data_IF_861510299675
#
_entry.id   IF_861510299675
#
_cell.length_a   1.000
_cell.length_b   1.000
_cell.length_c   1.000
_cell.angle_alpha   90.00
_cell.angle_beta   90.00
_cell.angle_gamma   90.00
#
_symmetry.space_group_name_H-M   'P 1'
#
loop_
_entity.id
_entity.type
_entity.pdbx_description
1 polymer ?
#
# COMPACT_ATOMS: atom_id res chain seq x y z
N UNK A 1 -11.06 -28.75 3.16
CA UNK A 1 -10.19 -28.79 1.71
C UNK A 1 -10.25 -30.22 1.64
N UNK A 2 -9.45 -31.45 2.28
CA UNK A 2 -9.48 -32.52 1.92
C UNK A 2 -10.61 -33.42 1.43
N UNK A 3 -12.13 -32.94 1.64
CA UNK A 3 -13.39 -33.45 1.56
C UNK A 3 -13.86 -32.76 -0.02
N UNK A 4 -13.03 -31.55 -0.37
CA UNK A 4 -13.61 -31.41 -1.71
C UNK A 4 -12.76 -31.69 -2.82
N UNK A 5 -11.34 -32.12 -2.57
CA UNK A 5 -10.63 -32.30 -3.63
C UNK A 5 -10.86 -33.44 -3.91
N UNK A 6 -11.82 -34.76 -3.62
CA UNK A 6 -11.93 -36.30 -3.96
C UNK A 6 -13.66 -35.48 -4.57
N UNK A 7 -14.15 -34.78 -4.62
CA UNK A 7 -15.51 -34.37 -5.21
C UNK A 7 -16.05 -34.49 -6.50
N UNK A 8 -16.91 -35.09 -7.19
CA UNK A 8 -16.96 -35.29 -9.10
C UNK A 8 -17.02 -33.80 -9.62
N UNK A 9 -17.65 -32.72 -8.58
CA UNK A 9 -18.06 -31.58 -8.83
C UNK A 9 -16.51 -30.10 -9.17
N UNK A 10 -16.25 -30.73 -10.35
CA UNK A 10 -14.99 -29.53 -10.59
C UNK A 10 -15.26 -27.99 -10.49
N UNK A 11 -15.89 -27.94 -9.26
CA UNK A 11 -16.33 -26.01 -9.27
C UNK A 11 -16.13 -25.54 -7.62
N UNK A 12 -16.33 -27.04 -6.37
CA UNK A 12 -16.46 -26.50 -5.13
C UNK A 12 -15.47 -26.15 -4.95
N UNK A 13 -14.44 -27.32 -5.46
CA UNK A 13 -12.54 -27.26 -4.58
C UNK A 13 -12.51 -25.65 -5.30
N UNK A 14 -12.54 -24.84 -6.10
CA UNK A 14 -11.74 -23.79 -6.71
C UNK A 14 -12.90 -22.48 -5.62
N UNK A 15 -14.13 -22.84 -5.72
CA UNK A 15 -14.97 -21.88 -4.83
C UNK A 15 -14.25 -22.05 -3.29
N UNK A 16 -14.37 -23.13 -2.87
CA UNK A 16 -13.78 -23.11 -1.38
C UNK A 16 -12.38 -22.68 -1.23
N UNK A 17 -11.52 -22.60 -1.82
CA UNK A 17 -10.50 -22.20 -1.70
C UNK A 17 -10.41 -20.20 -2.03
N UNK A 18 -11.56 -19.91 -3.02
CA UNK A 18 -12.11 -18.67 -2.91
C UNK A 18 -12.48 -17.80 -1.71
N UNK A 19 -13.06 -18.89 -1.13
CA UNK A 19 -13.40 -18.06 0.33
C UNK A 19 -12.79 -18.03 1.71
N UNK A 20 -11.90 -19.91 1.36
CA UNK A 20 -10.91 -19.05 2.18
C UNK A 20 -9.74 -17.72 1.98
N UNK A 21 -9.23 -18.00 0.94
CA UNK A 21 -9.08 -16.92 0.69
C UNK A 21 -9.41 -15.23 1.18
N UNK A 22 -10.95 -15.15 0.90
CA UNK A 22 -11.87 -13.84 2.02
C UNK A 22 -11.44 -14.17 3.50
N UNK A 23 -11.48 -15.51 4.02
CA UNK A 23 -11.02 -15.41 5.32
C UNK A 23 -9.56 -15.00 5.64
N UNK A 24 -8.87 -15.23 5.15
CA UNK A 24 -7.55 -14.97 5.13
C UNK A 24 -6.97 -13.61 4.90
N UNK A 25 -7.54 -13.16 4.34
CA UNK A 25 -7.69 -11.15 3.74
C UNK A 25 -8.50 -10.43 5.36
N UNK A 26 -9.75 -11.03 5.62
CA UNK A 26 -10.02 -10.39 6.86
C UNK A 26 -9.41 -10.60 8.37
N UNK A 27 -8.15 -11.96 8.39
CA UNK A 27 -7.26 -11.96 9.17
C UNK A 27 -6.15 -11.19 9.23
N UNK A 28 -5.94 -10.29 7.65
CA UNK A 28 -4.52 -10.29 7.39
C UNK A 28 -2.99 -11.06 7.11
N UNK A 29 -3.75 -12.16 6.73
CA UNK A 29 -3.06 -13.23 6.83
C UNK A 29 -2.18 -13.36 5.28
N UNK A 30 -1.53 -12.54 5.27
CA UNK A 30 -1.12 -12.76 3.48
C UNK A 30 -0.36 -13.27 2.99
N UNK A 31 0.50 -13.67 3.98
CA UNK A 31 1.53 -15.15 3.67
C UNK A 31 1.12 -16.35 3.12
N UNK A 32 0.07 -16.74 3.98
CA UNK A 32 -1.11 -17.77 3.23
C UNK A 32 -1.67 -17.75 2.35
N UNK A 33 -1.85 -16.63 2.07
CA UNK A 33 -2.79 -16.11 0.82
C UNK A 33 -1.78 -16.70 -0.29
N UNK A 34 -0.47 -16.17 -0.65
CA UNK A 34 -0.04 -16.80 -1.69
C UNK A 34 -0.06 -18.16 -1.71
N UNK A 35 0.24 -19.18 -1.13
CA UNK A 35 -0.26 -20.44 -1.05
C UNK A 35 -1.35 -20.57 -1.64
N UNK A 36 -1.92 -20.33 -1.43
CA UNK A 36 -3.63 -20.36 -2.47
C UNK A 36 -3.66 -19.78 -3.44
N UNK A 37 -3.33 -18.74 -3.52
CA UNK A 37 -3.10 -17.81 -4.97
C UNK A 37 -2.42 -19.14 -5.74
N UNK A 38 -1.67 -19.78 -5.32
CA UNK A 38 -0.43 -20.58 -6.63
C UNK A 38 -1.43 -21.62 -6.41
N UNK A 39 -1.60 -22.18 -5.43
CA UNK A 39 -2.52 -23.77 -5.91
C UNK A 39 -3.86 -23.59 -7.04
N UNK A 40 -4.98 -22.11 -6.54
CA UNK A 40 -5.80 -21.85 -7.97
C UNK A 40 -5.16 -21.33 -8.99
N UNK A 41 -3.87 -21.20 -9.08
CA UNK A 41 -3.30 -20.69 -10.64
C UNK A 41 -3.09 -21.85 -11.48
N UNK A 42 -2.65 -23.03 -10.38
CA UNK A 42 -2.21 -24.32 -11.44
C UNK A 42 -3.83 -25.19 -11.49
N UNK A 43 -5.03 -24.87 -11.24
CA UNK A 43 -6.32 -25.20 -11.34
C UNK A 43 -6.87 -24.42 -12.87
N UNK A 44 -6.96 -22.72 -12.60
CA UNK A 44 -7.58 -21.94 -13.89
C UNK A 44 -6.33 -20.82 -13.31
N UNK A 45 -6.17 -20.72 -15.04
CA UNK A 45 -5.27 -19.63 -15.31
C UNK A 45 -5.70 -18.61 -15.75
N UNK A 46 -7.10 -18.22 -15.95
CA UNK A 46 -8.14 -17.34 -16.94
C UNK A 46 -9.12 -16.76 -15.52
N UNK A 47 -9.16 -17.51 -14.38
CA UNK A 47 -9.87 -16.98 -14.10
C UNK A 47 -9.62 -15.55 -12.76
N UNK A 48 -10.22 -14.38 -13.32
CA UNK A 48 -10.04 -12.76 -12.45
C UNK A 48 -10.56 -12.58 -11.02
N UNK A 49 -11.02 -13.65 -10.42
CA UNK A 49 -11.24 -13.71 -8.80
C UNK A 49 -9.36 -14.18 -8.45
N UNK A 50 -8.59 -14.68 -8.81
CA UNK A 50 -7.71 -15.34 -8.69
C UNK A 50 -6.21 -13.70 -8.64
N UNK A 51 -6.74 -13.35 -9.95
CA UNK A 51 -5.91 -12.00 -10.63
C UNK A 51 -6.46 -10.73 -9.33
N UNK A 52 -7.12 -10.80 -9.10
CA UNK A 52 -8.57 -9.85 -7.65
C UNK A 52 -7.29 -10.14 -6.83
N UNK A 53 -7.03 -11.12 -6.18
CA UNK A 53 -6.39 -11.44 -4.71
C UNK A 53 -5.08 -11.23 -4.96
N UNK A 54 -4.49 -11.70 -6.08
CA UNK A 54 -3.29 -11.27 -6.14
C UNK A 54 -2.72 -9.88 -6.49
N UNK A 55 -3.78 -8.96 -6.95
CA UNK A 55 -3.56 -7.57 -6.89
C UNK A 55 -3.78 -7.15 -5.33
N UNK A 56 -4.58 -7.46 -4.54
CA UNK A 56 -4.64 -6.84 -3.35
C UNK A 56 -3.27 -7.34 -2.56
N UNK A 57 -2.54 -8.71 -2.49
CA UNK A 57 -1.32 -8.86 -2.14
C UNK A 57 -0.27 -7.66 -2.62
N UNK A 58 -0.50 -7.34 -4.43
CA UNK A 58 0.84 -6.16 -4.44
C UNK A 58 0.16 -4.78 -3.87
N UNK A 59 -1.28 -4.70 -3.51
CA UNK A 59 -1.11 -3.38 -3.22
C UNK A 59 -1.05 -3.31 -2.03
N UNK A 60 -0.92 -4.42 -0.79
CA UNK A 60 -0.53 -4.15 0.52
C UNK A 60 0.61 -4.02 0.51
N UNK A 61 1.42 -5.24 -0.20
CA UNK A 61 2.78 -4.72 0.13
C UNK A 61 3.42 -3.18 -0.31
N UNK A 62 2.82 -2.53 -1.62
CA UNK A 62 3.30 -1.53 -1.77
C UNK A 62 2.63 -0.53 -0.35
N UNK A 63 1.83 -0.57 0.01
CA UNK A 63 1.31 0.06 1.66
C UNK A 63 2.18 0.03 1.96
N UNK A 64 2.84 -1.31 2.84
CA UNK A 64 4.08 -1.71 3.72
C UNK A 64 4.86 -1.21 3.41
N UNK A 65 5.24 -1.03 1.89
CA UNK A 65 6.98 -0.50 1.79
C UNK A 65 7.03 1.52 1.57
N UNK A 66 5.77 1.95 1.51
CA UNK A 66 5.44 3.49 1.41
C UNK A 66 5.75 3.59 2.93
N UNK A 67 4.81 2.82 3.98
CA UNK A 67 5.27 3.18 5.70
C UNK A 67 6.98 2.98 6.33
N UNK A 68 7.47 1.60 5.71
CA UNK A 68 8.67 1.58 5.77
C UNK A 68 9.61 2.89 5.65
N UNK A 69 9.67 3.37 4.43
CA UNK A 69 9.70 4.43 3.32
C UNK A 69 9.39 5.83 4.40
N UNK A 70 8.81 5.80 4.84
CA UNK A 70 8.01 6.93 5.41
C UNK A 70 8.85 6.72 7.11
N UNK A 71 9.20 5.52 8.07
CA UNK A 71 9.58 5.56 8.42
C UNK A 71 11.09 6.03 9.05
N UNK A 72 11.60 5.83 7.67
CA UNK A 72 13.10 5.85 7.32
C UNK A 72 13.53 7.27 7.47
N UNK A 73 12.48 8.00 6.60
CA UNK A 73 12.92 9.43 5.75
C UNK A 73 12.80 10.76 7.41
N UNK A 74 11.44 9.63 8.36
CA UNK A 74 11.27 10.22 9.54
C UNK A 74 12.75 10.19 10.67
N UNK A 75 13.19 8.95 10.33
CA UNK A 75 14.45 8.83 11.40
C UNK A 75 15.25 9.76 10.75
N UNK A 76 15.17 9.69 9.99
CA UNK A 76 16.42 10.87 9.35
C UNK A 76 16.43 12.41 9.41
N UNK A 77 15.33 12.57 9.42
CA UNK A 77 15.12 14.05 10.13
C UNK A 77 14.97 14.16 11.51
N UNK A 78 14.76 13.39 12.12
CA UNK A 78 14.95 13.30 13.71
C UNK A 78 16.66 13.15 14.07
N UNK A 79 17.44 12.69 13.30
CA UNK A 79 19.08 12.40 13.62
C UNK A 79 19.45 13.76 13.13
N UNK A 80 18.92 14.44 12.63
CA UNK A 80 19.47 16.35 12.59
C UNK A 80 20.82 15.87 11.60
N UNK A 81 21.05 14.73 10.77
CA UNK A 81 22.18 14.90 10.24
C UNK A 81 22.59 15.81 9.28
N UNK A 82 23.81 15.52 8.70
CA UNK A 82 24.18 16.69 7.61
C UNK A 82 23.68 15.80 6.41
N UNK A 83 23.06 16.91 5.65
CA UNK A 83 22.89 16.81 3.94
C UNK A 83 23.94 17.49 3.22
N UNK A 84 24.42 16.63 2.14
CA UNK A 84 25.17 17.22 0.95
C UNK A 84 24.36 18.23 -0.18
N UNK A 85 23.31 17.18 -0.24
CA UNK A 85 22.17 18.67 -0.99
C UNK A 85 21.75 19.61 -0.71
N UNK A 86 21.31 19.81 0.33
CA UNK A 86 20.83 20.87 1.02
C UNK A 86 20.65 20.67 2.38
N UNK A 87 21.49 21.62 3.13
CA UNK A 87 21.82 21.73 4.18
C UNK A 87 20.17 22.11 5.29
N UNK A 88 19.00 22.75 4.91
CA UNK A 88 17.15 23.04 5.19
C UNK A 88 16.73 21.51 5.23
N UNK A 89 17.39 20.35 4.69
CA UNK A 89 16.72 19.36 4.48
C UNK A 89 15.52 19.31 3.75
N UNK A 90 15.36 20.25 2.86
CA UNK A 90 13.57 20.38 2.27
C UNK A 90 13.55 19.36 1.06
N UNK A 91 14.42 18.93 0.55
CA UNK A 91 14.19 17.98 -0.25
C UNK A 91 13.89 15.99 0.55
N UNK A 92 14.18 15.99 1.78
CA UNK A 92 13.92 14.67 2.86
C UNK A 92 12.46 15.38 3.47
N UNK A 93 12.32 16.27 3.70
CA UNK A 93 11.04 16.96 4.27
C UNK A 93 9.86 17.19 3.04
N UNK A 94 10.10 17.37 1.35
CA UNK A 94 9.49 17.26 0.65
C UNK A 94 9.02 16.02 -0.09
N UNK A 95 9.87 14.72 0.08
CA UNK A 95 9.58 13.69 0.19
C UNK A 95 9.07 13.10 1.46
N UNK A 96 8.85 13.18 2.52
CA UNK A 96 8.05 12.56 3.86
C UNK A 96 6.85 13.50 3.22
N UNK A 97 6.38 14.62 2.81
CA UNK A 97 4.71 15.12 2.32
C UNK A 97 4.16 14.62 1.46
N UNK A 98 5.27 13.93 0.53
CA UNK A 98 4.84 13.01 -0.53
C UNK A 98 4.14 11.36 -0.14
N UNK A 99 5.33 10.95 0.61
CA UNK A 99 5.25 9.70 1.61
C UNK A 99 3.39 9.83 2.38
N UNK A 100 3.69 11.11 3.00
CA UNK A 100 2.16 11.38 3.98
C UNK A 100 0.98 11.69 3.03
N UNK A 101 0.70 11.76 1.91
CA UNK A 101 -0.10 11.81 0.89
C UNK A 101 -0.07 10.14 0.27
N UNK A 102 0.39 9.58 0.28
CA UNK A 102 0.41 8.42 -0.29
C UNK A 102 -0.13 7.22 0.58
N UNK A 103 -0.20 7.61 2.24
CA UNK A 103 -0.72 7.18 3.32
C UNK A 103 -1.99 7.86 3.30
N UNK A 104 -2.90 8.56 2.91
CA UNK A 104 -3.80 9.71 2.99
C UNK A 104 -3.80 10.77 4.45
N UNK A 105 -2.76 10.65 4.84
CA UNK A 105 -2.70 11.46 6.49
C UNK A 105 -2.05 13.07 5.43
N UNK A 106 -3.55 13.43 4.75
CA UNK A 106 -3.30 15.26 4.62
C UNK A 106 -2.42 15.66 5.79
N UNK A 107 -3.53 16.02 6.74
CA UNK A 107 -3.15 16.68 8.27
C UNK A 107 -1.51 17.00 8.18
N UNK A 108 -1.00 15.63 7.94
CA UNK A 108 0.84 15.99 8.89
C UNK A 108 1.13 16.52 7.18
N UNK A 109 0.86 15.52 5.92
CA UNK A 109 1.59 16.48 5.04
C UNK A 109 1.24 18.11 4.66
N UNK A 110 0.46 18.12 5.29
CA UNK A 110 0.15 19.60 4.79
C UNK A 110 0.74 20.46 6.67
N UNK A 111 0.91 20.13 7.43
CA UNK A 111 2.37 20.51 8.26
C UNK A 111 3.93 20.53 7.96
N UNK A 112 4.00 19.47 6.91
CA UNK A 112 5.22 19.37 6.11
C UNK A 112 5.72 20.78 5.09
N UNK A 113 4.59 20.82 4.13
CA UNK A 113 4.48 21.52 3.11
C UNK A 113 4.76 22.74 3.60
N UNK A 114 3.58 23.31 5.23
CA UNK A 114 3.94 24.46 5.59
C UNK A 114 5.71 24.98 6.35
N UNK A 115 6.27 24.17 6.80
CA UNK A 115 7.67 24.05 6.99
C UNK A 115 8.68 24.53 5.89
N UNK A 116 7.82 24.03 4.73
CA UNK A 116 9.07 24.11 3.48
C UNK A 116 9.24 25.80 3.55
N UNK A 117 10.55 26.26 2.73
CA UNK A 117 10.85 27.26 2.23
C UNK A 117 10.53 27.83 0.71
N UNK A 118 11.15 27.03 0.46
CA UNK A 118 10.70 26.77 -1.39
C UNK A 118 9.20 26.84 -1.51
N UNK A 119 8.68 27.73 -2.83
CA UNK A 119 7.36 28.36 -3.14
C UNK A 119 7.09 27.55 -3.76
N UNK A 120 7.63 27.29 -4.60
CA UNK A 120 7.25 26.26 -5.91
C UNK A 120 7.01 24.85 -5.35
N UNK A 121 7.83 23.92 -4.73
CA UNK A 121 7.56 22.89 -3.88
C UNK A 121 6.47 22.86 -3.05
N UNK A 122 5.74 23.64 -2.03
CA UNK A 122 4.43 23.96 -1.38
C UNK A 122 3.53 24.03 -2.30
N UNK A 123 4.10 24.47 -3.26
CA UNK A 123 2.63 24.76 -4.26
C UNK A 123 2.28 23.61 -4.84
N UNK A 124 3.33 22.46 -5.67
CA UNK A 124 3.08 21.07 -5.81
C UNK A 124 2.46 20.65 -4.58
N UNK A 125 3.17 20.24 -3.41
CA UNK A 125 2.43 19.31 -2.49
C UNK A 125 0.79 20.32 -1.95
N UNK A 126 0.62 21.74 -2.62
CA UNK A 126 -1.16 21.77 -2.11
C UNK A 126 -1.84 21.34 -2.91
N UNK A 127 -1.18 21.18 -4.34
CA UNK A 127 -2.27 20.57 -5.18
C UNK A 127 -2.25 19.55 -4.95
N UNK A 128 -1.65 18.71 -4.64
CA UNK A 128 -1.33 17.36 -4.33
C UNK A 128 -2.63 16.92 -3.58
N UNK A 129 -2.05 17.65 -2.28
CA UNK A 129 -3.17 17.44 -0.95
C UNK A 129 -4.50 17.56 -1.57
N UNK A 130 -4.79 18.45 -2.19
CA UNK A 130 -6.06 19.05 -2.20
C UNK A 130 -7.14 18.10 -3.17
N UNK A 131 -5.67 17.85 -4.08
CA UNK A 131 -6.85 16.39 -5.16
C UNK A 131 -7.50 15.29 -4.28
N UNK A 132 -6.05 14.57 -3.37
CA UNK A 132 -6.80 13.57 -2.93
C UNK A 132 -7.40 13.57 -1.73
N UNK A 133 -7.39 14.95 -1.43
CA UNK A 133 -8.88 14.84 0.08
C UNK A 133 -9.74 15.14 -0.54
N UNK A 134 -10.57 15.38 -1.63
CA UNK A 134 -11.71 15.26 -2.36
C UNK A 134 -12.25 14.20 -2.14
N UNK A 135 -11.26 13.19 -2.11
CA UNK A 135 -11.78 11.42 -2.17
C UNK A 135 -12.61 11.31 -0.85
N UNK A 136 -12.13 11.93 0.19
CA UNK A 136 -13.04 11.48 1.37
C UNK A 136 -14.06 11.85 1.44
N UNK A 137 -14.91 12.79 1.08
CA UNK A 137 -16.64 13.33 1.01
C UNK A 137 -17.23 13.24 0.15
N UNK A 138 -16.99 11.74 0.05
CA UNK A 138 -18.12 10.98 -0.18
C UNK A 138 -18.82 9.98 0.26
#
# INVERSE_FOLDING_TARGET
>A
LQLYKNCNHNRYYPETLILYLKILLDQNRFNDMLDIIDNLKNYDTTCCDIDYFEIIIYIINIEMNIKKCKNKVFEVIQNKGRSYINSSHEHIKFLLGKLLIMENNHKEAKTIKDSLSNKEVKNYLDKEIKLNSRCDNV
#
